data_IF_670536352851
#
_entry.id   IF_670536352851
#
_cell.length_a   1.000
_cell.length_b   1.000
_cell.length_c   1.000
_cell.angle_alpha   90.00
_cell.angle_beta   90.00
_cell.angle_gamma   90.00
#
_symmetry.space_group_name_H-M   'P 1'
#
loop_
_entity.id
_entity.type
_entity.pdbx_description
1 polymer ?
#
# COMPACT_ATOMS: atom_id res chain seq x y z
N UNK A 1 11.04 2.05 4.01
CA UNK A 1 9.64 1.32 4.63
C UNK A 1 8.65 2.16 4.57
N UNK A 2 7.69 1.72 4.14
CA UNK A 2 6.19 1.84 4.03
C UNK A 2 5.77 1.44 4.91
N UNK A 3 4.79 2.51 5.86
CA UNK A 3 3.95 2.40 6.98
C UNK A 3 2.08 2.98 6.52
N UNK A 4 1.81 1.99 7.38
CA UNK A 4 0.11 2.10 7.23
C UNK A 4 -0.37 1.96 8.34
N UNK A 5 -1.17 3.51 8.54
CA UNK A 5 -1.64 3.62 9.94
C UNK A 5 -3.38 3.63 9.48
N UNK A 6 -3.76 2.03 10.31
CA UNK A 6 -5.11 1.95 10.91
C UNK A 6 -5.70 2.05 11.83
N UNK A 7 -7.07 1.63 12.36
CA UNK A 7 -7.70 2.26 12.92
C UNK A 7 -7.09 1.42 14.12
N UNK A 8 -6.93 -0.15 13.95
CA UNK A 8 -6.49 -1.35 14.68
C UNK A 8 -4.95 -0.92 15.20
N UNK A 9 -3.84 -0.24 14.65
CA UNK A 9 -2.57 -0.03 14.81
C UNK A 9 -1.64 -0.01 13.46
N UNK A 10 -0.33 -0.08 13.07
CA UNK A 10 0.30 0.43 12.50
C UNK A 10 1.31 -1.19 11.37
N UNK A 11 0.71 -1.20 9.74
CA UNK A 11 0.92 -1.54 9.38
C UNK A 11 2.56 -1.52 8.64
N UNK A 12 3.29 -2.11 9.08
CA UNK A 12 5.27 -1.99 8.25
C UNK A 12 5.57 -2.57 7.23
N UNK A 13 5.85 -2.35 5.76
CA UNK A 13 6.36 -3.10 5.05
C UNK A 13 7.62 -2.54 4.43
N UNK A 14 8.35 -3.58 3.87
CA UNK A 14 9.72 -3.45 3.47
C UNK A 14 9.85 -3.73 1.80
N UNK A 15 8.87 -5.02 1.83
CA UNK A 15 8.68 -5.49 0.06
C UNK A 15 7.27 -4.88 -0.15
N UNK A 16 7.49 -4.44 -1.71
CA UNK A 16 6.00 -4.02 -2.12
C UNK A 16 4.95 -5.21 -2.37
N UNK A 17 5.57 -6.76 -2.47
CA UNK A 17 4.84 -7.22 -2.73
C UNK A 17 3.48 -7.92 -1.24
N UNK A 18 4.63 -7.75 -0.31
CA UNK A 18 3.92 -7.54 1.05
C UNK A 18 2.63 -6.38 1.32
N UNK A 19 3.48 -5.53 0.94
CA UNK A 19 2.23 -4.20 1.05
C UNK A 19 1.44 -4.06 0.44
N UNK A 20 1.62 -4.60 -1.25
CA UNK A 20 -0.01 -4.94 -1.72
C UNK A 20 -0.78 -5.95 -2.03
N UNK A 21 -0.67 -7.21 -1.16
CA UNK A 21 -1.38 -8.73 -0.52
C UNK A 21 -1.99 -7.81 0.60
N UNK A 22 -1.30 -6.95 1.65
CA UNK A 22 -1.90 -6.37 2.88
C UNK A 22 -3.25 -5.35 1.81
N UNK A 23 -2.49 -4.60 0.95
CA UNK A 23 -3.74 -3.67 0.64
C UNK A 23 -5.10 -4.58 0.34
N UNK A 24 -4.89 -5.40 -0.50
CA UNK A 24 -5.69 -6.51 -1.42
C UNK A 24 -6.75 -7.05 -0.33
N UNK A 25 -6.04 -7.60 0.84
CA UNK A 25 -7.34 -7.81 1.85
C UNK A 25 -7.95 -6.88 2.91
N UNK A 26 -6.92 -5.58 3.02
CA UNK A 26 -7.71 -4.81 3.93
C UNK A 26 -8.64 -3.88 3.45
N UNK A 27 -7.92 -3.38 1.88
CA UNK A 27 -8.89 -2.58 1.21
C UNK A 27 -9.24 -2.85 0.17
N UNK A 28 -9.91 -3.88 -0.08
CA UNK A 28 -10.56 -4.69 -1.38
C UNK A 28 -9.85 -4.45 -2.74
N UNK A 29 -8.90 -3.97 -2.75
CA UNK A 29 -7.92 -3.51 -4.35
C UNK A 29 -7.80 -4.90 -4.99
N UNK A 30 -8.64 -4.62 -5.73
CA UNK A 30 -8.61 -5.61 -7.31
C UNK A 30 -8.80 -5.84 -8.62
N UNK A 31 -8.50 -6.64 -9.08
CA UNK A 31 -8.84 -6.09 -11.10
C UNK A 31 -7.76 -5.44 -11.75
N UNK A 32 -7.76 -5.13 -12.73
CA UNK A 32 -6.68 -4.96 -13.40
C UNK A 32 -6.09 -3.79 -13.67
N UNK A 33 -6.72 -2.92 -13.05
CA UNK A 33 -5.98 -1.42 -12.77
C UNK A 33 -5.02 -1.70 -11.63
N UNK A 34 -5.50 -2.21 -10.32
CA UNK A 34 -4.69 -2.82 -9.90
C UNK A 34 -3.14 -3.19 -10.05
N UNK A 35 -3.69 -4.76 -10.68
CA UNK A 35 -2.64 -5.35 -11.49
C UNK A 35 -1.98 -4.84 -12.01
N UNK A 36 -2.04 -4.07 -13.03
CA UNK A 36 -1.05 -2.97 -13.51
C UNK A 36 -0.12 -2.15 -12.18
N UNK A 37 -0.95 -1.46 -11.96
CA UNK A 37 0.01 -0.87 -10.22
C UNK A 37 1.18 -1.99 -9.47
N UNK A 38 0.52 -3.01 -8.57
CA UNK A 38 1.39 -3.90 -8.60
C UNK A 38 2.81 -4.39 -9.21
N UNK A 39 2.23 -4.93 -10.56
CA UNK A 39 3.63 -5.26 -12.01
C UNK A 39 4.64 -3.71 -11.54
N UNK A 40 4.87 -2.93 -11.53
CA UNK A 40 5.09 -1.79 -11.89
C UNK A 40 5.30 -0.57 -10.37
N UNK A 41 4.81 -0.46 -9.68
CA UNK A 41 4.78 0.47 -8.69
C UNK A 41 6.13 -0.03 -7.73
N UNK A 42 6.65 0.85 -7.12
CA UNK A 42 7.81 0.70 -5.51
C UNK A 42 6.99 1.05 -5.05
N UNK A 43 7.60 1.04 -3.49
CA UNK A 43 6.45 1.67 -2.08
C UNK A 43 6.56 3.08 -1.85
N UNK A 44 7.40 3.95 -2.85
CA UNK A 44 6.89 5.45 -2.72
C UNK A 44 5.70 5.40 -3.73
N UNK A 45 5.11 4.68 -4.69
CA UNK A 45 4.17 5.11 -5.59
C UNK A 45 3.18 4.18 -4.59
N UNK A 46 3.25 3.34 -3.71
CA UNK A 46 2.28 2.57 -3.12
C UNK A 46 1.61 3.61 -2.29
N UNK A 47 2.75 4.31 -1.64
CA UNK A 47 2.15 5.08 -0.43
C UNK A 47 1.47 6.34 -0.91
N UNK A 48 1.96 7.26 -2.37
CA UNK A 48 1.42 7.93 -2.84
C UNK A 48 -0.19 7.51 -3.29
N UNK A 49 -0.24 6.55 -3.81
CA UNK A 49 -1.40 6.22 -4.38
C UNK A 49 -2.86 5.89 -3.14
N UNK A 50 -1.97 5.37 -1.86
CA UNK A 50 -2.95 5.02 -0.71
C UNK A 50 -3.21 6.20 -0.09
N UNK A 51 -2.14 7.13 -0.23
CA UNK A 51 -2.82 8.23 -0.06
C UNK A 51 -3.74 9.48 -0.67
N UNK A 52 -3.38 9.12 -2.30
CA UNK A 52 -4.85 9.36 -2.92
C UNK A 52 -5.96 9.09 -2.17
N UNK A 53 -6.12 8.10 -1.90
CA UNK A 53 -7.16 7.03 -1.47
C UNK A 53 -7.81 7.50 -0.09
N UNK A 54 -7.09 8.29 0.72
CA UNK A 54 -7.84 9.45 1.71
C UNK A 54 -6.73 8.02 2.58
N UNK A 55 -6.41 7.26 2.68
CA UNK A 55 -5.64 6.17 3.41
C UNK A 55 -4.40 6.58 3.94
N UNK A 56 -4.16 6.82 5.43
CA UNK A 56 -2.62 7.26 6.03
C UNK A 56 -1.65 6.43 5.79
N UNK A 57 -0.76 6.69 4.66
CA UNK A 57 0.75 6.16 4.90
C UNK A 57 1.58 7.07 4.65
N UNK A 58 2.92 6.47 4.80
CA UNK A 58 4.25 7.01 4.89
C UNK A 58 5.56 6.39 4.33
N UNK A 59 6.40 6.78 4.23
CA UNK A 59 7.60 5.97 3.76
C UNK A 59 8.60 7.18 4.83
N UNK A 60 8.72 6.05 5.95
CA UNK A 60 9.84 5.56 6.68
C UNK A 60 11.54 5.81 6.08
N UNK A 61 12.61 6.51 6.03
CA UNK A 61 13.62 6.02 5.48
C UNK A 61 14.41 4.77 6.65
#
# INVERSE_FOLDING_TARGET
MLIIDLEDGEATFTEVDEATAFCEEEFGYEGFTWDAIKRKCNLNQLCEFLRADEIRAWIHP
#
